data_IF_110807992029
#
_entry.id   IF_110807992029
#
_cell.length_a   1.000
_cell.length_b   1.000
_cell.length_c   1.000
_cell.angle_alpha   90.00
_cell.angle_beta   90.00
_cell.angle_gamma   90.00
#
_symmetry.space_group_name_H-M   'P 1'
#
loop_
_entity.id
_entity.type
_entity.pdbx_description
1 polymer ?
#
# COMPACT_ATOMS: atom_id res chain seq x y z
N UNK A 1 23.17 40.51 -57.14
CA UNK A 1 22.64 39.07 -57.02
C UNK A 1 22.63 39.30 -55.35
N UNK A 2 21.80 39.32 -54.36
CA UNK A 2 21.82 39.20 -53.36
C UNK A 2 22.65 37.83 -52.78
N UNK A 3 23.31 37.48 -51.67
CA UNK A 3 23.24 36.76 -50.49
C UNK A 3 22.47 36.01 -50.22
N UNK A 4 22.81 34.71 -50.78
CA UNK A 4 21.83 33.26 -50.12
C UNK A 4 22.01 33.31 -48.46
N UNK A 5 21.61 34.08 -47.98
CA UNK A 5 21.61 33.51 -46.04
C UNK A 5 21.07 32.76 -45.78
N UNK A 6 22.01 31.52 -44.92
CA UNK A 6 21.59 30.22 -44.80
C UNK A 6 20.69 30.21 -44.00
N UNK A 7 19.29 29.37 -44.16
CA UNK A 7 18.22 29.37 -42.94
C UNK A 7 19.15 28.19 -41.85
N UNK A 8 19.75 28.94 -40.87
CA UNK A 8 19.52 27.81 -39.80
C UNK A 8 18.43 27.40 -39.14
N UNK A 9 18.06 26.05 -38.92
CA UNK A 9 16.94 25.36 -38.48
C UNK A 9 17.58 25.99 -37.18
N UNK A 10 16.72 26.72 -36.40
CA UNK A 10 16.36 26.30 -34.76
C UNK A 10 16.05 25.31 -34.25
N UNK A 11 16.89 24.33 -34.19
CA UNK A 11 16.59 22.76 -34.19
C UNK A 11 17.45 21.66 -33.03
N UNK A 12 18.53 22.69 -32.79
CA UNK A 12 20.07 22.82 -31.77
C UNK A 12 19.58 22.96 -30.43
N UNK A 13 18.22 22.46 -29.99
CA UNK A 13 18.41 22.72 -28.55
C UNK A 13 19.37 21.24 -28.41
N UNK A 14 19.95 21.21 -27.45
CA UNK A 14 20.79 19.91 -27.47
C UNK A 14 19.70 18.85 -26.61
N UNK A 15 19.81 17.75 -26.99
CA UNK A 15 19.12 16.75 -26.53
C UNK A 15 19.58 16.79 -24.84
N UNK A 16 19.07 17.02 -23.76
CA UNK A 16 19.77 16.98 -22.30
C UNK A 16 19.88 15.63 -22.39
N UNK A 17 21.13 15.86 -22.47
CA UNK A 17 21.50 14.23 -22.53
C UNK A 17 21.62 13.24 -20.93
N UNK A 18 20.39 12.67 -20.55
CA UNK A 18 19.97 11.97 -19.50
C UNK A 18 21.34 11.65 -18.03
N UNK A 19 20.84 12.17 -17.40
CA UNK A 19 22.10 11.79 -16.33
C UNK A 19 21.92 10.72 -15.57
N UNK A 20 23.04 10.09 -15.47
CA UNK A 20 23.35 8.11 -14.93
C UNK A 20 22.19 7.99 -14.13
N UNK A 21 22.62 8.73 -13.12
CA UNK A 21 21.29 8.91 -12.37
C UNK A 21 19.61 8.87 -12.83
N UNK A 22 19.26 9.78 -13.69
CA UNK A 22 17.63 9.34 -14.37
C UNK A 22 17.68 8.05 -15.18
N UNK A 23 18.99 7.48 -15.97
CA UNK A 23 18.89 6.50 -16.41
C UNK A 23 18.87 5.30 -15.23
N UNK A 24 19.59 4.71 -13.96
CA UNK A 24 19.12 4.16 -12.85
C UNK A 24 17.43 4.25 -12.21
N UNK A 25 17.38 5.66 -11.97
CA UNK A 25 16.02 5.74 -11.60
C UNK A 25 14.54 4.56 -12.61
N UNK A 26 14.59 5.31 -13.70
CA UNK A 26 14.22 4.80 -14.95
C UNK A 26 14.17 3.39 -15.54
N UNK A 27 15.57 2.73 -15.10
CA UNK A 27 15.37 1.63 -15.37
C UNK A 27 15.28 0.64 -14.00
N UNK A 28 15.07 1.15 -12.77
CA UNK A 28 14.27 0.54 -11.38
C UNK A 28 13.08 0.97 -11.43
N UNK A 29 12.45 1.43 -12.61
CA UNK A 29 10.56 1.59 -13.21
C UNK A 29 10.02 0.50 -13.92
N UNK A 30 11.77 -0.42 -14.32
CA UNK A 30 11.23 -1.55 -15.55
C UNK A 30 12.02 -3.00 -14.51
N UNK A 31 10.98 -3.07 -13.42
CA UNK A 31 11.83 -4.19 -12.82
C UNK A 31 10.26 -5.29 -12.98
N UNK A 32 11.03 -6.46 -12.80
CA UNK A 32 9.85 -8.05 -13.51
C UNK A 32 9.27 -7.94 -12.40
N UNK A 33 8.98 -9.72 -12.70
CA UNK A 33 7.81 -10.06 -11.14
C UNK A 33 8.50 -10.72 -10.30
N UNK A 34 9.88 -10.82 -10.60
CA UNK A 34 10.91 -11.65 -8.49
C UNK A 34 10.89 -9.61 -7.90
N UNK A 35 11.29 -9.28 -8.57
CA UNK A 35 11.89 -7.99 -7.72
C UNK A 35 10.26 -7.25 -7.34
N UNK A 36 9.31 -7.48 -8.04
CA UNK A 36 7.72 -7.20 -7.57
C UNK A 36 7.53 -7.85 -6.74
N UNK A 37 7.51 -9.17 -6.79
CA UNK A 37 7.22 -10.33 -5.55
C UNK A 37 7.91 -10.12 -4.45
N UNK A 38 9.14 -9.62 -4.53
CA UNK A 38 10.25 -9.69 -3.52
C UNK A 38 9.99 -8.35 -2.90
N UNK A 39 9.34 -7.34 -3.44
CA UNK A 39 9.02 -6.17 -2.28
C UNK A 39 10.39 -4.95 -3.16
N UNK A 40 11.05 -5.45 -4.07
CA UNK A 40 12.05 -4.35 -4.66
C UNK A 40 11.42 -3.09 -5.11
N UNK A 41 11.67 -2.08 -4.00
CA UNK A 41 11.02 -0.44 -4.34
C UNK A 41 11.96 -0.14 -5.64
N UNK A 42 11.83 1.72 -5.90
CA UNK A 42 12.59 2.20 -6.55
C UNK A 42 13.93 2.25 -6.43
N UNK A 43 14.79 2.86 -7.29
CA UNK A 43 16.49 3.27 -6.70
C UNK A 43 16.42 4.56 -6.36
N UNK A 44 15.61 5.04 -4.88
CA UNK A 44 15.14 5.94 -4.46
C UNK A 44 16.60 7.27 -4.01
N UNK A 45 17.74 6.14 -4.21
CA UNK A 45 18.85 7.14 -4.09
C UNK A 45 19.68 8.17 -5.57
N UNK A 46 19.18 7.43 -6.28
CA UNK A 46 19.32 8.19 -7.73
C UNK A 46 18.24 9.72 -8.02
N UNK A 47 17.54 9.69 -7.04
CA UNK A 47 16.54 10.98 -6.73
C UNK A 47 17.63 12.17 -6.09
N UNK A 48 18.42 11.94 -5.40
CA UNK A 48 18.97 12.83 -4.64
C UNK A 48 20.18 13.26 -5.73
N UNK A 49 20.89 12.33 -6.54
CA UNK A 49 21.80 12.79 -7.56
C UNK A 49 21.49 13.06 -8.54
N UNK A 50 20.08 13.22 -9.10
CA UNK A 50 19.73 14.27 -10.04
C UNK A 50 19.41 15.68 -9.75
N UNK A 51 19.37 16.15 -11.36
CA UNK A 51 19.84 17.84 -11.45
C UNK A 51 17.65 18.33 -11.23
N UNK A 52 17.73 19.58 -10.97
CA UNK A 52 16.23 19.85 -10.66
C UNK A 52 15.58 19.97 -11.59
N UNK A 53 15.69 20.12 -12.77
CA UNK A 53 15.11 19.70 -14.06
C UNK A 53 14.33 18.51 -14.28
N UNK A 54 15.53 17.28 -13.94
CA UNK A 54 15.33 16.08 -14.16
C UNK A 54 14.42 15.25 -12.95
N UNK A 55 14.77 16.24 -11.80
CA UNK A 55 13.52 16.01 -10.83
C UNK A 55 12.08 16.38 -10.88
N UNK A 56 12.34 17.58 -11.44
CA UNK A 56 10.88 17.86 -12.23
C UNK A 56 10.33 16.91 -13.08
N UNK A 57 11.13 16.27 -13.88
CA UNK A 57 10.48 15.54 -14.93
C UNK A 57 10.18 14.05 -14.28
N UNK A 58 10.62 13.52 -13.37
CA UNK A 58 10.43 12.59 -12.64
C UNK A 58 9.02 12.95 -12.04
N UNK A 59 9.10 13.78 -11.24
CA UNK A 59 7.81 14.39 -10.15
C UNK A 59 6.76 14.31 -11.22
N UNK A 60 6.64 15.47 -12.58
CA UNK A 60 5.12 14.85 -13.15
C UNK A 60 4.75 13.08 -13.61
N UNK A 61 6.04 12.61 -14.09
CA UNK A 61 5.87 11.55 -14.47
C UNK A 61 5.71 10.54 -13.16
N UNK A 62 5.34 10.17 -12.01
CA UNK A 62 4.97 9.92 -11.13
C UNK A 62 3.41 10.23 -10.65
N UNK A 63 3.63 11.36 -10.98
CA UNK A 63 2.01 11.81 -10.41
C UNK A 63 0.93 12.01 -11.40
N UNK A 64 1.33 11.56 -12.99
CA UNK A 64 0.30 11.16 -13.99
C UNK A 64 0.39 9.94 -13.62
N UNK A 65 0.62 9.21 -13.15
CA UNK A 65 1.42 7.62 -12.76
C UNK A 65 0.86 6.97 -11.67
N UNK A 66 0.24 7.90 -10.53
CA UNK A 66 0.28 7.98 -8.80
C UNK A 66 -0.69 6.68 -8.64
N UNK A 67 -1.96 6.45 -9.37
CA UNK A 67 -2.83 5.34 -8.97
C UNK A 67 -2.84 3.69 -10.22
N UNK A 68 -1.52 3.62 -10.45
CA UNK A 68 -1.19 2.74 -11.81
C UNK A 68 -0.68 1.59 -10.51
N UNK A 69 0.58 2.05 -10.00
CA UNK A 69 1.50 1.46 -9.07
C UNK A 69 1.81 2.03 -7.64
N UNK A 70 1.81 0.67 -6.41
CA UNK A 70 2.26 1.38 -5.46
C UNK A 70 3.58 1.91 -5.22
N UNK A 71 4.57 1.11 -6.09
CA UNK A 71 5.90 2.12 -5.96
C UNK A 71 5.92 3.75 -7.07
N UNK A 72 4.74 3.94 -7.13
CA UNK A 72 4.95 5.27 -8.03
C UNK A 72 4.64 6.16 -6.51
N UNK A 73 3.56 5.51 -5.44
CA UNK A 73 3.59 6.35 -4.20
C UNK A 73 5.09 6.54 -3.32
N UNK A 74 5.87 5.39 -3.61
CA UNK A 74 7.09 5.41 -2.52
C UNK A 74 7.99 6.43 -3.50
N UNK A 75 8.09 6.84 -4.56
CA UNK A 75 8.40 7.81 -5.28
C UNK A 75 8.06 9.15 -4.89
N UNK A 76 6.91 9.17 -5.18
CA UNK A 76 6.33 10.77 -4.85
C UNK A 76 6.58 11.10 -3.44
N UNK A 77 6.57 9.64 -2.36
CA UNK A 77 7.25 10.01 -0.73
C UNK A 77 8.28 10.57 -0.95
N UNK A 78 9.11 9.87 -1.34
CA UNK A 78 10.69 10.39 -1.23
C UNK A 78 11.15 11.63 -2.04
N UNK A 79 10.48 12.36 -3.38
CA UNK A 79 10.60 13.72 -4.09
C UNK A 79 10.02 14.31 -2.52
N UNK A 80 8.98 14.30 -1.88
CA UNK A 80 8.70 15.30 -0.73
C UNK A 80 8.56 16.89 -1.09
N UNK A 81 7.71 16.82 -2.18
CA UNK A 81 7.83 18.20 -2.39
C UNK A 81 6.34 18.79 -2.95
N UNK A 82 5.34 20.10 -2.27
CA UNK A 82 3.88 20.44 -2.18
C UNK A 82 3.12 19.36 -3.34
N UNK A 83 3.61 19.45 -4.47
CA UNK A 83 3.22 18.44 -5.52
C UNK A 83 2.87 17.18 -4.95
N UNK A 84 4.00 16.28 -4.86
CA UNK A 84 3.82 15.03 -4.49
C UNK A 84 3.22 14.72 -3.15
N UNK A 85 3.31 15.87 -2.38
CA UNK A 85 2.34 15.62 -1.48
C UNK A 85 1.02 15.68 -1.80
N UNK A 86 0.36 16.38 -2.71
CA UNK A 86 -0.69 16.23 -2.45
C UNK A 86 -1.38 15.07 -3.64
N UNK A 87 -0.27 14.78 -4.79
CA UNK A 87 -1.15 13.39 -5.63
C UNK A 87 -0.63 12.10 -4.09
N UNK A 88 -0.03 12.50 -3.18
CA UNK A 88 -0.14 11.46 -2.28
C UNK A 88 -1.66 11.29 -1.57
N UNK A 89 -1.63 12.56 -1.25
CA UNK A 89 -3.04 12.55 -0.48
C UNK A 89 -4.75 12.56 -1.52
N UNK A 90 -4.08 12.67 -2.55
CA UNK A 90 -5.15 11.95 -3.61
C UNK A 90 -5.38 10.65 -3.75
N UNK A 91 -4.03 9.52 -3.63
CA UNK A 91 -4.12 8.44 -3.65
C UNK A 91 -4.57 7.98 -2.56
N UNK A 92 -5.21 8.74 -1.00
CA UNK A 92 -5.80 8.25 0.14
C UNK A 92 -7.38 7.90 -0.99
N UNK A 93 -7.67 8.43 -1.96
CA UNK A 93 -8.85 7.94 -2.67
C UNK A 93 -8.67 6.77 -3.64
N UNK A 94 -7.82 5.93 -3.89
CA UNK A 94 -7.21 5.69 -5.23
C UNK A 94 -8.52 4.38 -4.97
N UNK A 95 -8.68 3.71 -6.94
CA UNK A 95 -8.99 2.62 -6.77
C UNK A 95 -8.35 1.38 -6.17
N UNK A 96 -6.78 1.55 -6.64
CA UNK A 96 -5.87 0.70 -6.27
C UNK A 96 -5.64 0.68 -4.67
N UNK A 97 -5.73 -0.55 -3.92
CA UNK A 97 -6.06 -0.64 -2.67
C UNK A 97 -4.48 -0.43 -2.13
N UNK A 98 -3.51 -0.89 -2.98
CA UNK A 98 -1.97 -0.90 -3.16
C UNK A 98 -1.48 0.83 -2.87
N UNK A 99 -1.74 1.32 -3.51
CA UNK A 99 -1.42 2.34 -3.40
C UNK A 99 -2.07 3.53 -2.96
N UNK A 100 -3.29 3.37 -2.30
CA UNK A 100 -4.11 4.12 -0.76
C UNK A 100 -3.36 3.65 0.22
N UNK A 101 -2.91 2.44 0.55
CA UNK A 101 -2.56 2.10 1.78
C UNK A 101 -1.23 2.20 1.82
N UNK A 102 -0.11 1.94 0.79
CA UNK A 102 1.37 2.81 0.70
C UNK A 102 1.23 4.14 1.14
N UNK A 103 0.09 5.17 0.81
CA UNK A 103 0.34 6.83 0.58
C UNK A 103 -0.35 7.09 2.00
N UNK A 104 -1.03 6.63 2.58
CA UNK A 104 -1.58 6.63 4.10
C UNK A 104 0.06 6.57 5.27
N UNK A 105 0.44 5.50 4.91
CA UNK A 105 1.63 4.87 5.45
C UNK A 105 2.79 6.16 5.39
N UNK A 106 2.93 6.41 4.36
CA UNK A 106 4.24 7.66 3.99
C UNK A 106 4.02 8.77 4.60
N UNK A 107 2.61 9.66 4.00
CA UNK A 107 1.82 10.69 4.97
C UNK A 107 1.72 10.81 6.51
N UNK A 108 1.80 9.59 7.00
CA UNK A 108 1.85 9.22 8.35
C UNK A 108 3.73 9.10 9.02
N UNK A 109 3.59 8.58 8.26
CA UNK A 109 5.82 8.48 8.65
C UNK A 109 6.22 10.05 8.70
N UNK A 110 6.13 10.56 7.31
CA UNK A 110 6.72 12.02 7.16
C UNK A 110 6.09 13.24 7.86
N UNK A 111 5.17 12.47 8.71
CA UNK A 111 4.65 13.78 9.65
C UNK A 111 3.93 14.39 9.68
N UNK A 112 2.73 14.04 8.12
CA UNK A 112 1.81 15.53 7.62
C UNK A 112 0.99 15.16 7.12
N UNK A 113 0.12 13.75 7.50
CA UNK A 113 -0.98 13.16 8.23
C UNK A 113 -1.40 12.06 8.58
N UNK A 114 -2.14 11.98 9.81
CA UNK A 114 -2.64 10.37 10.21
C UNK A 114 -3.65 10.37 9.98
N UNK A 115 -4.34 9.48 9.08
CA UNK A 115 -5.16 9.10 8.66
C UNK A 115 -5.57 7.36 8.63
N UNK A 116 -4.27 6.57 9.23
CA UNK A 116 -4.41 5.20 9.21
C UNK A 116 -5.79 4.60 9.24
N UNK A 117 -6.17 4.54 10.72
CA UNK A 117 -7.58 4.28 11.34
C UNK A 117 -8.65 4.38 10.09
N UNK A 118 -8.65 5.33 9.58
CA UNK A 118 -9.71 5.47 8.44
C UNK A 118 -9.39 4.99 7.50
N UNK A 119 -8.23 4.91 6.60
CA UNK A 119 -8.21 4.22 5.50
C UNK A 119 -8.39 2.98 5.91
N UNK A 120 -7.50 1.93 6.46
CA UNK A 120 -7.46 0.72 6.84
C UNK A 120 -8.90 0.16 7.03
N UNK A 121 -9.86 1.01 7.87
CA UNK A 121 -11.20 0.67 7.85
C UNK A 121 -12.14 0.52 6.56
N UNK A 122 -11.73 0.95 5.71
CA UNK A 122 -12.90 1.27 4.56
C UNK A 122 -12.09 0.42 3.17
N UNK A 123 -10.56 0.16 3.46
CA UNK A 123 -9.66 -0.70 2.68
C UNK A 123 -9.81 -2.33 3.11
N UNK A 124 -9.39 -2.49 3.84
CA UNK A 124 -9.27 -3.83 4.48
C UNK A 124 -10.80 -4.65 3.85
N UNK A 125 -11.72 -4.52 4.05
CA UNK A 125 -12.88 -5.24 3.35
C UNK A 125 -12.89 -5.56 2.14
N UNK A 126 -12.09 -4.59 1.22
CA UNK A 126 -12.06 -4.58 -0.27
C UNK A 126 -10.96 -5.60 -0.56
N UNK A 127 -9.97 -5.98 0.34
CA UNK A 127 -8.80 -6.34 0.13
C UNK A 127 -8.86 -8.10 -0.25
N UNK A 128 -7.79 -8.81 -1.42
CA UNK A 128 -7.82 -9.72 -1.40
C UNK A 128 -6.29 -10.46 -1.66
N UNK A 129 -5.95 -11.93 -1.81
CA UNK A 129 -4.84 -12.30 -1.84
C UNK A 129 -4.21 -11.54 -2.69
N UNK A 130 -2.71 -10.93 -2.78
CA UNK A 130 -2.22 -10.20 -3.66
C UNK A 130 -2.92 -9.41 -3.90
N UNK A 131 -3.33 -8.51 -3.19
CA UNK A 131 -4.55 -7.21 -3.58
C UNK A 131 -4.83 -6.11 -2.10
N UNK A 132 -3.78 -5.55 -1.47
CA UNK A 132 -3.33 -4.86 -0.35
C UNK A 132 -3.42 -5.83 0.79
N UNK A 133 -4.21 -7.09 0.44
CA UNK A 133 -4.40 -7.76 2.22
C UNK A 133 -3.08 -7.79 3.23
N UNK A 134 -1.44 -7.85 2.52
CA UNK A 134 -0.86 -8.41 3.42
C UNK A 134 -0.58 -6.97 3.76
N UNK A 135 -0.44 -5.35 3.24
CA UNK A 135 -0.12 -4.17 3.48
C UNK A 135 -1.32 -3.82 4.64
N UNK A 136 -2.35 -3.92 4.43
CA UNK A 136 -3.56 -3.40 5.21
C UNK A 136 -3.23 -4.45 6.95
N UNK A 137 -2.96 -5.77 6.84
CA UNK A 137 -2.70 -5.93 7.94
C UNK A 137 -1.67 -5.43 8.91
N UNK A 138 -0.13 -5.63 8.11
CA UNK A 138 0.71 -5.22 8.69
C UNK A 138 0.85 -3.63 9.18
N UNK A 139 0.19 -2.91 8.50
CA UNK A 139 -0.58 -1.48 9.02
C UNK A 139 -1.07 -1.48 10.36
N UNK A 140 -2.62 -2.59 10.38
CA UNK A 140 -3.02 -2.91 11.69
C UNK A 140 -2.06 -2.95 12.67
N UNK A 141 -0.83 -3.89 12.77
CA UNK A 141 -0.10 -4.79 13.48
C UNK A 141 0.97 -3.63 13.95
N UNK A 142 1.52 -2.72 12.56
CA UNK A 142 2.21 -1.75 13.58
C UNK A 142 1.57 -0.79 13.96
N UNK A 143 0.40 -0.02 13.95
CA UNK A 143 -0.69 0.93 14.14
C UNK A 143 -1.72 0.00 14.80
N UNK A 144 -1.79 -0.67 16.29
CA UNK A 144 -3.31 -1.41 16.18
C UNK A 144 -3.63 -0.30 17.53
N UNK A 145 -5.24 -0.34 17.21
CA UNK A 145 -6.55 0.44 17.48
C UNK A 145 -7.59 -0.42 18.32
N UNK A 146 -8.54 0.02 19.04
CA UNK A 146 -9.57 -0.85 19.22
C UNK A 146 -10.32 -1.02 17.81
N UNK A 147 -10.94 0.15 17.50
CA UNK A 147 -11.59 0.16 15.95
C UNK A 147 -10.69 -1.08 15.18
N UNK A 148 -9.49 -0.65 14.64
CA UNK A 148 -9.30 -1.48 14.07
C UNK A 148 -8.62 -3.22 14.37
N UNK A 149 -8.61 -3.51 15.90
CA UNK A 149 -8.92 -4.76 16.25
C UNK A 149 -10.33 -5.46 16.07
N UNK A 150 -11.48 -4.43 15.94
CA UNK A 150 -12.31 -5.22 15.92
C UNK A 150 -13.04 -5.57 14.28
N UNK A 151 -12.46 -4.35 13.35
CA UNK A 151 -12.30 -4.43 11.76
C UNK A 151 -11.76 -5.95 11.55
N UNK A 152 -10.83 -6.33 12.22
CA UNK A 152 -10.07 -7.62 12.05
C UNK A 152 -10.96 -8.38 12.32
N UNK A 153 -11.45 -8.64 13.09
CA UNK A 153 -12.92 -9.72 14.12
C UNK A 153 -13.75 -9.80 13.00
N UNK A 154 -14.30 -8.58 12.29
CA UNK A 154 -15.42 -8.81 11.51
C UNK A 154 -15.20 -9.23 10.23
N UNK A 155 -13.66 -8.65 9.41
CA UNK A 155 -13.26 -9.31 8.28
C UNK A 155 -13.03 -10.48 8.26
N UNK A 156 -12.54 -11.40 9.60
CA UNK A 156 -12.56 -13.07 9.82
C UNK A 156 -14.07 -13.57 9.55
N UNK A 157 -15.39 -12.51 9.92
CA UNK A 157 -16.27 -13.57 10.16
C UNK A 157 -17.13 -13.10 8.31
N UNK A 158 -16.55 -12.12 7.92
CA UNK A 158 -17.41 -11.29 7.15
C UNK A 158 -16.79 -11.20 5.88
N UNK A 159 -15.43 -10.79 5.68
CA UNK A 159 -14.69 -10.71 4.49
C UNK A 159 -14.26 -11.72 3.65
N UNK A 160 -13.46 -10.99 2.56
CA UNK A 160 -13.95 -12.20 1.25
C UNK A 160 -12.81 -13.83 1.93
N UNK A 161 -13.24 -14.63 0.91
CA UNK A 161 -12.95 -15.88 1.29
C UNK A 161 -11.06 -16.40 1.75
N UNK A 162 -10.31 -15.72 0.67
CA UNK A 162 -9.40 -15.73 0.97
C UNK A 162 -8.49 -14.58 2.49
N UNK A 163 -9.41 -13.93 2.77
CA UNK A 163 -8.50 -13.13 3.71
C UNK A 163 -9.24 -13.43 5.24
N UNK A 164 -10.23 -14.31 5.10
CA UNK A 164 -10.98 -14.40 6.76
C UNK A 164 -10.23 -14.93 7.26
N UNK A 165 -9.35 -16.10 7.31
CA UNK A 165 -8.13 -16.73 7.35
C UNK A 165 -7.26 -16.00 8.03
N UNK A 166 -6.94 -15.18 7.14
CA UNK A 166 -5.41 -13.92 7.83
C UNK A 166 -6.30 -12.97 9.21
N UNK A 167 -7.27 -12.98 8.51
CA UNK A 167 -7.75 -12.28 9.82
C UNK A 167 -8.64 -12.36 10.84
N UNK A 168 -8.57 -13.75 11.48
CA UNK A 168 -8.72 -14.83 12.18
C UNK A 168 -7.60 -14.76 13.08
N UNK A 169 -6.37 -15.05 12.36
CA UNK A 169 -4.91 -15.34 12.61
C UNK A 169 -4.44 -13.79 13.28
N UNK A 170 -4.58 -12.89 12.44
CA UNK A 170 -4.28 -11.02 13.02
C UNK A 170 -4.96 -11.03 13.96
N UNK A 171 -6.07 -11.77 14.25
CA UNK A 171 -7.12 -11.05 15.86
C UNK A 171 -6.23 -11.85 16.89
N UNK A 172 -5.67 -13.36 17.10
CA UNK A 172 -5.38 -13.93 17.86
C UNK A 172 -3.80 -13.59 18.20
N UNK A 173 -3.23 -13.03 17.34
CA UNK A 173 -1.84 -12.56 17.66
C UNK A 173 -1.95 -10.29 18.25
N UNK A 174 -2.77 -9.67 17.52
CA UNK A 174 -3.53 -8.46 18.24
C UNK A 174 -3.89 -8.46 19.71
N UNK A 175 -4.76 -9.56 19.86
CA UNK A 175 -5.24 -10.06 21.03
C UNK A 175 -3.67 -10.14 22.08
N UNK A 176 -2.75 -10.64 22.22
CA UNK A 176 -1.51 -11.48 22.70
C UNK A 176 -1.87 -12.80 22.59
N UNK A 177 -2.87 -13.65 22.19
CA UNK A 177 -3.21 -15.06 22.47
C UNK A 177 -1.90 -15.91 21.47
N UNK A 178 -1.15 -15.35 20.73
CA UNK A 178 -0.42 -16.47 19.88
C UNK A 178 1.06 -15.28 19.34
N UNK A 179 2.04 -15.48 19.07
CA UNK A 179 3.07 -14.78 18.06
C UNK A 179 3.26 -15.16 16.90
N UNK A 180 2.65 -16.51 16.76
CA UNK A 180 2.38 -17.26 15.19
C UNK A 180 1.14 -18.52 15.79
N UNK A 181 0.53 -19.25 14.33
CA UNK A 181 -0.45 -19.66 14.28
C UNK A 181 0.26 -21.25 14.56
N UNK A 182 -0.01 -22.21 15.76
CA UNK A 182 0.40 -23.35 15.97
C UNK A 182 -0.69 -24.15 16.03
N UNK A 183 -0.33 -25.56 16.44
CA UNK A 183 -1.56 -26.41 15.94
C UNK A 183 -2.98 -26.36 17.00
N UNK A 184 -2.25 -25.56 18.31
CA UNK A 184 -3.71 -25.39 19.30
C UNK A 184 -4.60 -24.24 18.23
N UNK A 185 -4.42 -23.57 17.45
CA UNK A 185 -4.85 -22.73 16.89
C UNK A 185 -5.38 -22.67 15.70
N UNK A 186 -4.74 -23.57 15.02
CA UNK A 186 -4.81 -24.30 13.69
C UNK A 186 -6.16 -24.24 12.85
N UNK A 187 -6.40 -25.23 13.73
CA UNK A 187 -8.43 -25.68 13.78
C UNK A 187 -9.19 -24.43 13.84
N UNK A 188 -9.59 -24.22 14.77
CA UNK A 188 -10.32 -22.69 14.85
C UNK A 188 -9.69 -21.58 13.81
N UNK A 189 -8.68 -21.32 13.25
CA UNK A 189 -8.35 -20.52 11.95
C UNK A 189 -9.05 -21.13 10.69
N UNK A 190 -9.09 -22.41 10.66
CA UNK A 190 -9.11 -23.00 8.90
C UNK A 190 -10.64 -23.06 9.31
N UNK A 191 -11.31 -23.06 10.06
CA UNK A 191 -12.74 -23.09 10.27
C UNK A 191 -13.33 -21.94 9.13
N UNK A 192 -12.84 -20.47 9.73
CA UNK A 192 -13.10 -19.23 8.88
C UNK A 192 -13.09 -19.51 6.92
N UNK A 193 -12.34 -20.52 6.78
CA UNK A 193 -12.56 -20.87 4.82
C UNK A 193 -13.76 -21.67 4.86
N UNK A 194 -14.66 -21.94 5.97
CA UNK A 194 -16.13 -22.24 5.66
C UNK A 194 -16.89 -21.13 4.66
N UNK A 195 -17.48 -22.01 3.54
CA UNK A 195 -18.63 -21.62 3.05
C UNK A 195 -20.21 -21.03 3.25
N UNK A 196 -20.18 -21.74 4.27
CA UNK A 196 -21.67 -21.75 5.23
C UNK A 196 -21.52 -21.03 6.12
N UNK A 197 -22.14 -19.74 6.23
CA UNK A 197 -21.99 -18.52 7.37
C UNK A 197 -22.46 -18.95 8.84
N UNK A 198 -23.42 -20.12 8.93
CA UNK A 198 -23.33 -20.53 10.37
C UNK A 198 -22.37 -21.32 11.32
N UNK A 199 -21.57 -21.88 10.71
CA UNK A 199 -20.16 -22.38 10.63
C UNK A 199 -19.28 -21.39 11.38
N UNK A 200 -19.16 -20.42 10.30
CA UNK A 200 -17.89 -19.41 10.14
C UNK A 200 -18.64 -18.63 11.79
N UNK A 201 -20.12 -17.97 11.69
CA UNK A 201 -20.77 -17.23 12.99
C UNK A 201 -20.28 -17.80 14.22
N UNK A 202 -20.53 -19.48 14.45
CA UNK A 202 -20.28 -20.17 15.91
C UNK A 202 -18.32 -20.15 16.06
N UNK A 203 -17.34 -20.27 15.10
CA UNK A 203 -16.03 -20.23 15.15
C UNK A 203 -16.11 -18.92 15.31
N UNK A 204 -16.90 -17.54 15.00
CA UNK A 204 -16.80 -16.15 15.44
C UNK A 204 -16.66 -16.11 17.05
N UNK A 205 -17.92 -16.48 17.30
CA UNK A 205 -18.14 -16.48 18.89
C UNK A 205 -16.93 -17.29 19.65
N UNK A 206 -16.16 -18.22 19.45
CA UNK A 206 -15.36 -19.34 19.65
C UNK A 206 -13.83 -18.15 19.56
N UNK A 207 -13.76 -17.67 18.46
CA UNK A 207 -12.40 -16.62 18.43
C UNK A 207 -12.84 -15.15 19.57
N UNK A 208 -13.75 -14.83 19.64
CA UNK A 208 -14.66 -13.13 20.56
C UNK A 208 -14.22 -13.91 21.31
N UNK A 209 -14.65 -15.03 21.86
CA UNK A 209 -14.32 -15.79 23.83
C UNK A 209 -12.75 -15.99 23.75
N UNK A 210 -12.15 -16.40 23.16
CA UNK A 210 -10.58 -16.78 23.37
C UNK A 210 -9.97 -15.22 23.09
N UNK A 211 -10.31 -14.54 22.59
CA UNK A 211 -9.80 -12.91 22.75
C UNK A 211 -10.04 -12.06 23.51
N UNK A 212 -11.66 -12.57 24.46
CA UNK A 212 -12.09 -11.38 25.51
C UNK A 212 -13.38 -10.36 25.18
N UNK A 213 -13.24 -10.43 23.79
CA UNK A 213 -14.18 -9.64 23.38
C UNK A 213 -15.62 -9.90 23.26
N UNK A 214 -16.93 -9.49 23.90
CA UNK A 214 -18.03 -9.32 23.20
C UNK A 214 -17.99 -9.65 21.60
N UNK A 215 -18.95 -10.85 21.12
CA UNK A 215 -19.31 -10.65 19.91
C UNK A 215 -20.16 -10.05 19.70
N UNK A 216 -21.08 -9.22 20.16
CA UNK A 216 -22.25 -8.10 19.81
C UNK A 216 -21.74 -6.92 19.87
N UNK A 217 -20.48 -6.55 20.51
CA UNK A 217 -19.65 -5.49 20.05
C UNK A 217 -19.04 -5.19 19.00
N UNK A 218 -18.96 -6.35 18.10
CA UNK A 218 -18.35 -6.50 16.50
C UNK A 218 -19.29 -6.27 15.97
N UNK A 219 -20.49 -7.11 15.88
CA UNK A 219 -21.53 -7.34 14.94
C UNK A 219 -22.05 -5.97 14.72
N UNK A 220 -22.32 -5.16 15.70
CA UNK A 220 -22.72 -3.65 15.62
C UNK A 220 -22.20 -2.84 14.51
#
# INVERSE_FOLDING_TARGET
MPDSESFKRISDSPEVEQSPAMQRFLKSMKIGYIEWHDGIGYDLDALQEMTAEECKEIEALLISRKDCDWRDVEGLAALNTPFTIQALRDCLNSHNLDSRLFAVRFLKEMGIEDRIEEVVIRTLPETRLGIGMSFALNLIERYPSEPLRHLVLRCALNGHEDIRVHCAAMALYLYGKTKSIDDSYKGMVFDFHSKWYPNRMKSFVDLCRQVGVDPQIVLK
#
